data_IF_402871582860
#
_entry.id   IF_402871582860
#
_cell.length_a   1.000
_cell.length_b   1.000
_cell.length_c   1.000
_cell.angle_alpha   90.00
_cell.angle_beta   90.00
_cell.angle_gamma   90.00
#
_symmetry.space_group_name_H-M   'P 1'
#
loop_
_entity.id
_entity.type
_entity.pdbx_description
1 polymer ?
#
# COMPACT_ATOMS: atom_id res chain seq x y z
N UNK A 1 -27.60 -4.31 -5.36
CA UNK A 1 -26.57 -5.59 -5.17
C UNK A 1 -25.18 -5.18 -5.91
N UNK A 2 -24.92 -4.67 -7.14
CA UNK A 2 -24.13 -4.73 -7.82
C UNK A 2 -22.93 -3.49 -7.37
N UNK A 3 -23.46 -2.27 -6.82
CA UNK A 3 -22.63 -1.54 -6.24
C UNK A 3 -21.69 -2.45 -4.87
N UNK A 4 -22.32 -2.67 -3.90
CA UNK A 4 -21.41 -3.52 -2.99
C UNK A 4 -20.47 -4.53 -3.31
N UNK A 5 -20.98 -5.30 -4.49
CA UNK A 5 -20.32 -6.55 -4.86
C UNK A 5 -18.95 -5.81 -5.55
N UNK A 6 -19.43 -4.82 -6.18
CA UNK A 6 -18.13 -4.15 -7.26
C UNK A 6 -17.18 -3.61 -5.64
N UNK A 7 -17.88 -3.19 -4.60
CA UNK A 7 -16.28 -2.29 -4.02
C UNK A 7 -15.84 -3.63 -2.67
N UNK A 8 -16.85 -4.78 -3.12
CA UNK A 8 -15.88 -6.06 -1.99
C UNK A 8 -14.84 -6.37 -3.21
N UNK A 9 -15.03 -6.65 -4.38
CA UNK A 9 -14.21 -7.25 -5.13
C UNK A 9 -13.09 -6.25 -5.79
N UNK A 10 -13.14 -5.17 -5.67
CA UNK A 10 -12.32 -4.44 -6.57
C UNK A 10 -10.58 -4.25 -6.03
N UNK A 11 -9.93 -4.25 -6.98
CA UNK A 11 -8.13 -4.72 -6.55
C UNK A 11 -7.47 -3.66 -7.19
N UNK A 12 -7.28 -3.06 -6.69
CA UNK A 12 -5.92 -1.89 -7.47
C UNK A 12 -4.67 -2.18 -7.31
N UNK A 13 -3.99 -2.55 -8.59
CA UNK A 13 -2.15 -2.93 -8.32
C UNK A 13 -1.69 -1.59 -7.87
N UNK A 14 -0.82 -2.01 -7.22
CA UNK A 14 -0.16 -1.26 -6.56
C UNK A 14 -0.53 0.14 -5.67
N UNK A 15 -1.60 -0.41 -5.13
CA UNK A 15 -2.38 0.32 -3.90
C UNK A 15 -2.26 -0.32 -2.83
N UNK A 16 -1.76 -0.04 -1.65
CA UNK A 16 -1.32 -1.34 -1.04
C UNK A 16 -1.11 -2.61 -0.89
N UNK A 17 -0.66 -3.11 -2.13
CA UNK A 17 -1.03 -4.89 -2.67
C UNK A 17 -0.08 -5.39 -1.71
N UNK A 18 -0.49 -6.60 -1.36
CA UNK A 18 -0.15 -8.10 -0.60
C UNK A 18 0.12 -8.48 -1.80
N UNK A 19 1.32 -8.99 -1.76
CA UNK A 19 1.90 -10.01 -2.88
C UNK A 19 2.20 -11.59 -1.51
N UNK A 20 1.63 -12.41 -1.99
CA UNK A 20 1.59 -13.80 -1.24
C UNK A 20 2.85 -14.29 -1.72
N UNK A 21 3.65 -14.63 -0.18
CA UNK A 21 5.17 -14.83 -0.04
C UNK A 21 5.63 -15.27 1.00
N UNK A 22 6.81 -15.29 1.59
CA UNK A 22 7.45 -14.85 2.60
C UNK A 22 8.98 -14.57 2.08
N UNK A 23 9.48 -13.33 2.46
CA UNK A 23 8.70 -12.64 3.45
C UNK A 23 7.25 -11.76 2.80
N UNK A 24 6.87 -11.33 3.88
CA UNK A 24 5.52 -10.61 3.33
C UNK A 24 5.63 -9.68 2.03
N UNK A 25 5.15 -9.12 1.41
CA UNK A 25 5.62 -8.26 0.45
C UNK A 25 4.32 -7.38 0.49
N UNK A 26 4.79 -5.40 0.22
CA UNK A 26 3.41 -5.08 -0.01
C UNK A 26 4.06 -3.88 -0.99
N UNK A 27 3.32 -4.26 -1.55
CA UNK A 27 3.64 -2.50 -2.56
C UNK A 27 2.70 -1.82 -2.96
N UNK A 28 3.04 -0.32 -2.75
CA UNK A 28 1.75 1.15 -3.01
C UNK A 28 3.26 1.77 -3.59
N UNK A 29 2.35 2.36 -4.36
CA UNK A 29 2.72 4.07 -5.15
C UNK A 29 2.41 5.69 -4.52
N UNK A 30 2.52 5.37 -3.01
CA UNK A 30 2.75 6.77 -2.51
C UNK A 30 3.65 7.55 -2.71
N UNK A 31 3.58 8.76 -3.63
CA UNK A 31 4.81 9.31 -4.38
C UNK A 31 4.79 10.93 -3.80
N UNK A 32 3.69 11.27 -2.98
CA UNK A 32 3.17 12.83 -2.24
C UNK A 32 2.85 12.19 -0.73
N UNK A 33 3.14 13.63 -0.03
CA UNK A 33 2.98 13.32 1.73
C UNK A 33 1.49 13.09 2.15
N UNK A 34 0.62 13.43 1.17
CA UNK A 34 -1.03 12.91 1.53
C UNK A 34 -0.80 10.76 1.53
N UNK A 35 -0.63 10.41 0.00
CA UNK A 35 0.26 9.31 0.06
C UNK A 35 0.49 8.52 1.09
N UNK A 36 1.66 8.92 1.08
CA UNK A 36 2.79 8.52 2.27
C UNK A 36 1.91 8.26 3.75
N UNK A 37 1.16 9.34 4.21
CA UNK A 37 0.35 9.58 5.65
C UNK A 37 -0.31 8.24 5.39
N UNK A 38 -1.24 8.06 4.17
CA UNK A 38 -2.38 6.36 4.04
C UNK A 38 -1.73 5.32 4.25
N UNK A 39 -0.38 5.36 3.80
CA UNK A 39 0.61 4.12 3.53
C UNK A 39 1.19 3.83 5.28
N UNK A 40 1.09 4.75 5.93
CA UNK A 40 1.60 4.44 7.57
C UNK A 40 0.75 4.38 7.91
N UNK A 41 -0.03 5.02 7.82
CA UNK A 41 -1.77 4.55 8.84
C UNK A 41 -1.67 3.04 8.45
N UNK A 42 -2.10 2.61 7.37
CA UNK A 42 -2.35 1.10 7.11
C UNK A 42 -1.03 0.18 7.20
N UNK A 43 -0.13 0.43 7.31
CA UNK A 43 1.12 -0.47 8.11
C UNK A 43 1.11 -0.12 8.90
N UNK A 44 0.70 0.63 10.63
CA UNK A 44 -0.10 0.38 11.63
C UNK A 44 -0.87 -0.28 12.17
N UNK A 45 -1.51 -0.39 11.23
CA UNK A 45 -2.54 -1.52 11.45
C UNK A 45 -2.79 -2.95 11.20
N UNK A 46 -0.79 -3.22 10.93
CA UNK A 46 -0.31 -4.28 10.45
C UNK A 46 0.42 -4.44 12.18
N UNK A 47 0.38 -5.97 12.59
CA UNK A 47 1.23 -6.33 13.20
C UNK A 47 2.70 -6.14 13.24
N UNK A 48 3.00 -5.73 14.38
CA UNK A 48 4.81 -5.19 14.87
C UNK A 48 5.50 -6.04 13.73
N UNK A 49 6.14 -5.39 12.86
CA UNK A 49 7.21 -6.85 12.42
C UNK A 49 8.45 -5.69 12.20
N UNK A 50 9.86 -6.64 11.65
CA UNK A 50 10.71 -6.01 11.19
C UNK A 50 10.49 -5.70 9.74
N UNK A 51 10.92 -4.42 9.59
CA UNK A 51 9.93 -4.16 7.87
C UNK A 51 11.35 -3.52 7.21
N UNK A 52 11.66 -3.90 5.96
CA UNK A 52 12.48 -3.17 5.94
C UNK A 52 11.59 -2.20 4.16
N UNK A 53 12.16 -1.42 4.07
CA UNK A 53 11.58 -0.32 3.16
C UNK A 53 12.73 -0.09 1.58
N UNK A 54 12.07 -0.01 0.70
CA UNK A 54 12.71 -0.37 -0.95
C UNK A 54 12.36 1.04 -1.22
N UNK A 55 12.62 1.95 -1.47
CA UNK A 55 11.85 3.24 -1.55
C UNK A 55 12.91 3.97 -3.31
N UNK A 56 11.95 4.50 -4.07
CA UNK A 56 12.56 5.35 -4.79
C UNK A 56 11.67 6.23 -4.98
N UNK A 57 11.70 7.55 -5.41
CA UNK A 57 10.92 8.78 -5.95
C UNK A 57 11.83 9.33 -7.03
N UNK A 58 10.68 9.86 -7.83
CA UNK A 58 11.05 10.91 -8.79
C UNK A 58 11.28 12.29 -8.62
N UNK A 59 12.67 13.12 -8.94
CA UNK A 59 13.11 14.70 -8.59
C UNK A 59 11.44 15.54 -8.57
N UNK A 60 11.14 15.84 -9.10
CA UNK A 60 9.84 16.46 -9.08
C UNK A 60 8.57 16.12 -8.09
N UNK A 61 8.91 14.84 -7.60
CA UNK A 61 8.07 14.70 -6.27
C UNK A 61 8.10 15.44 -4.79
N UNK A 62 7.11 15.87 -4.45
CA UNK A 62 7.21 16.82 -2.69
C UNK A 62 7.15 15.60 -1.99
#
# INVERSE_FOLDING_TARGET
>A
AAVRRGLAEVELTGRFQLVPGRPQLILDVAHNPHAARSLAQNLANLPPAKTFAVFAMLKDKD
#
